data_IF_793578228109
#
_entry.id   IF_793578228109
#
_cell.length_a   1.000
_cell.length_b   1.000
_cell.length_c   1.000
_cell.angle_alpha   90.00
_cell.angle_beta   90.00
_cell.angle_gamma   90.00
#
_symmetry.space_group_name_H-M   'P 1'
#
loop_
_entity.id
_entity.type
_entity.pdbx_description
1 polymer ?
#
# COMPACT_ATOMS: atom_id res chain seq x y z
N UNK A 1 -11.91 3.02 -0.15
CA UNK A 1 -10.04 2.14 -0.15
C UNK A 1 -9.63 1.79 0.88
N UNK A 2 -9.44 0.84 1.59
CA UNK A 2 -9.04 0.29 2.58
C UNK A 2 -7.93 0.72 3.60
N UNK A 3 -7.90 2.14 4.64
CA UNK A 3 -6.94 2.30 5.12
C UNK A 3 -7.05 1.34 6.22
N UNK A 4 -6.15 -0.02 6.02
CA UNK A 4 -5.56 -0.40 7.48
C UNK A 4 -4.70 0.59 8.15
N UNK A 5 -5.59 1.17 9.42
CA UNK A 5 -4.42 1.27 10.75
C UNK A 5 -3.87 -0.16 10.95
N UNK A 6 -2.47 0.25 10.86
CA UNK A 6 -1.65 -0.24 11.75
C UNK A 6 -1.45 0.06 12.93
N UNK A 7 -1.73 -0.67 14.73
CA UNK A 7 -1.38 -0.47 15.62
C UNK A 7 0.32 -0.35 15.43
N UNK A 8 1.00 0.18 15.77
CA UNK A 8 2.35 0.32 16.03
C UNK A 8 2.69 -1.40 15.81
N UNK A 9 3.74 -1.29 14.63
CA UNK A 9 5.05 -3.08 14.97
C UNK A 9 5.23 -2.92 12.98
N UNK A 10 6.45 -1.92 13.35
CA UNK A 10 6.98 -1.96 12.37
C UNK A 10 7.96 -3.65 11.50
N UNK A 11 7.00 -4.27 10.93
CA UNK A 11 7.34 -5.59 10.15
C UNK A 11 7.72 -5.22 8.55
N UNK A 12 8.90 -4.96 9.08
CA UNK A 12 10.33 -5.03 7.92
C UNK A 12 9.97 -6.15 6.78
N UNK A 13 9.77 -5.66 5.80
CA UNK A 13 9.41 -6.67 3.83
C UNK A 13 10.17 -8.10 4.07
N UNK A 14 8.85 -8.61 3.88
CA UNK A 14 9.12 -10.17 3.37
C UNK A 14 9.90 -9.96 2.35
N UNK A 15 11.64 -10.19 2.86
CA UNK A 15 12.49 -10.53 1.64
C UNK A 15 12.57 -11.90 1.05
N UNK A 16 12.48 -12.38 0.08
CA UNK A 16 12.19 -13.59 -0.45
C UNK A 16 13.67 -13.58 -1.33
N UNK A 17 14.86 -13.48 -0.58
CA UNK A 17 15.81 -13.88 -1.23
C UNK A 17 16.45 -14.40 0.08
N UNK A 18 17.37 -15.94 -0.02
CA UNK A 18 17.97 -16.55 1.18
C UNK A 18 18.90 -15.79 1.88
N UNK A 19 18.76 -15.75 3.24
CA UNK A 19 19.78 -16.71 4.14
C UNK A 19 19.65 -16.78 5.34
N UNK A 20 19.66 -17.81 6.26
CA UNK A 20 19.51 -18.41 7.72
C UNK A 20 19.87 -17.35 8.70
N UNK A 21 18.85 -16.93 9.51
CA UNK A 21 19.02 -16.62 10.79
C UNK A 21 17.90 -17.13 11.61
N UNK A 22 17.91 -18.01 12.72
CA UNK A 22 16.71 -18.66 13.74
C UNK A 22 16.53 -17.83 14.52
N UNK A 23 15.16 -17.49 14.16
CA UNK A 23 14.23 -16.33 15.18
C UNK A 23 12.95 -17.19 15.58
N UNK A 24 13.04 -17.75 16.52
CA UNK A 24 11.85 -18.44 17.46
C UNK A 24 10.68 -17.29 17.06
N UNK A 25 9.63 -18.20 16.15
CA UNK A 25 8.25 -17.25 15.90
C UNK A 25 7.41 -17.69 17.25
N UNK A 26 7.54 -17.19 18.29
CA UNK A 26 6.56 -17.40 19.63
C UNK A 26 5.17 -16.75 19.13
N UNK A 27 4.37 -17.89 19.32
CA UNK A 27 2.87 -17.86 18.27
C UNK A 27 2.55 -16.01 19.54
N UNK A 28 2.19 -15.46 17.97
CA UNK A 28 0.99 -14.80 17.98
C UNK A 28 -0.33 -14.75 17.07
N UNK A 29 -1.51 -15.39 17.33
CA UNK A 29 -2.72 -15.36 16.18
C UNK A 29 -2.21 -14.72 14.96
N UNK A 30 -2.16 -15.35 14.00
CA UNK A 30 -1.82 -14.69 12.83
C UNK A 30 -3.14 -13.69 12.27
N UNK A 31 -3.21 -12.53 13.15
CA UNK A 31 -3.84 -11.51 11.99
C UNK A 31 -3.40 -11.14 10.72
N UNK A 32 -4.49 -11.28 9.95
CA UNK A 32 -4.19 -11.09 8.44
C UNK A 32 -3.82 -9.69 7.93
N UNK A 33 -3.13 -9.93 6.86
CA UNK A 33 -2.21 -8.10 6.44
C UNK A 33 -3.10 -7.83 5.01
N UNK A 34 -2.94 -6.37 5.28
CA UNK A 34 -3.13 -6.18 4.16
C UNK A 34 -2.58 -5.40 2.95
N UNK A 35 -1.94 -6.14 2.00
CA UNK A 35 -0.39 -5.79 1.42
C UNK A 35 -0.55 -4.35 0.40
N UNK A 36 0.23 -4.07 -0.14
CA UNK A 36 0.33 -2.88 -1.00
C UNK A 36 0.15 -3.79 -2.44
N UNK A 37 -0.74 -3.60 -3.10
CA UNK A 37 -1.37 -4.16 -4.14
C UNK A 37 -0.17 -3.71 -5.39
N UNK A 38 0.78 -2.46 -5.43
CA UNK A 38 1.74 -2.51 -7.00
C UNK A 38 2.33 -3.07 -6.49
N UNK A 39 3.18 -3.48 -5.82
CA UNK A 39 3.80 -4.52 -5.95
C UNK A 39 3.69 -5.90 -6.52
N UNK A 40 2.85 -6.56 -6.33
CA UNK A 40 2.06 -7.60 -7.79
C UNK A 40 1.34 -6.76 -9.09
N UNK A 41 1.19 -6.18 -8.71
CA UNK A 41 0.61 -5.70 -10.27
C UNK A 41 1.89 -5.18 -10.96
N UNK A 42 3.10 -4.74 -10.18
CA UNK A 42 4.40 -4.40 -11.10
C UNK A 42 5.47 -5.61 -11.68
N UNK A 43 5.13 -6.81 -10.78
CA UNK A 43 5.52 -8.16 -11.28
C UNK A 43 4.78 -8.60 -12.34
N UNK A 44 3.04 -8.35 -12.37
CA UNK A 44 2.63 -8.83 -12.89
C UNK A 44 2.75 -8.32 -14.59
N UNK A 45 3.12 -6.89 -14.71
CA UNK A 45 3.37 -6.43 -15.51
C UNK A 45 4.70 -6.77 -16.31
N UNK A 46 5.50 -6.72 -15.35
CA UNK A 46 6.67 -6.89 -15.65
C UNK A 46 6.92 -8.36 -16.74
N UNK A 47 6.61 -9.32 -15.67
CA UNK A 47 5.96 -10.76 -16.68
C UNK A 47 5.08 -10.63 -18.10
N UNK A 48 4.09 -9.78 -18.15
CA UNK A 48 3.20 -10.02 -19.37
C UNK A 48 4.20 -9.15 -20.26
N UNK A 49 4.92 -7.90 -20.32
CA UNK A 49 5.84 -7.59 -21.41
C UNK A 49 7.37 -7.83 -21.84
N UNK A 50 7.69 -8.86 -20.21
CA UNK A 50 9.03 -9.76 -21.01
C UNK A 50 8.95 -10.71 -21.55
N UNK A 51 7.84 -11.85 -21.11
CA UNK A 51 7.66 -12.68 -21.61
C UNK A 51 5.98 -12.91 -22.76
N UNK A 52 6.37 -13.30 -24.06
CA UNK A 52 5.36 -13.48 -25.08
C UNK A 52 4.85 -14.58 -24.57
N UNK A 53 3.26 -14.55 -24.90
CA UNK A 53 2.34 -15.55 -24.79
C UNK A 53 1.79 -16.78 -25.62
N UNK A 54 3.13 -16.26 -26.60
CA UNK A 54 3.13 -17.69 -27.51
C UNK A 54 4.43 -17.98 -27.83
N UNK A 55 5.24 -19.19 -28.00
CA UNK A 55 6.20 -19.58 -28.46
C UNK A 55 6.59 -19.04 -30.11
N UNK A 56 7.54 -19.14 -30.37
CA UNK A 56 7.69 -19.18 -31.61
C UNK A 56 6.91 -19.93 -33.26
N UNK A 57 6.46 -20.96 -32.11
CA UNK A 57 6.10 -22.11 -33.26
C UNK A 57 4.40 -22.07 -32.91
N UNK A 58 3.85 -20.73 -32.25
CA UNK A 58 2.69 -20.52 -32.01
C UNK A 58 2.13 -21.09 -30.96
N UNK A 59 2.34 -22.04 -29.90
CA UNK A 59 2.01 -22.66 -28.97
C UNK A 59 1.87 -21.75 -27.94
N UNK A 60 1.04 -21.49 -27.06
CA UNK A 60 0.91 -21.19 -25.51
C UNK A 60 2.35 -21.33 -24.86
N UNK A 61 2.38 -20.35 -24.17
CA UNK A 61 3.46 -20.31 -23.59
C UNK A 61 3.36 -20.51 -21.87
N UNK A 62 3.50 -22.01 -21.39
CA UNK A 62 2.92 -22.07 -20.00
C UNK A 62 3.69 -21.77 -18.81
N UNK A 63 4.88 -21.08 -19.50
CA UNK A 63 6.25 -20.70 -18.43
C UNK A 63 5.51 -19.56 -18.00
N UNK A 64 5.07 -18.75 -18.61
CA UNK A 64 4.55 -17.51 -18.91
C UNK A 64 3.41 -17.22 -17.56
N UNK A 65 2.11 -18.16 -18.11
CA UNK A 65 1.12 -18.28 -17.36
C UNK A 65 1.15 -19.27 -15.81
N UNK A 66 2.40 -20.11 -15.76
CA UNK A 66 2.38 -20.70 -14.54
C UNK A 66 3.32 -19.32 -13.77
N UNK A 67 4.08 -18.75 -14.28
CA UNK A 67 4.66 -17.17 -13.46
C UNK A 67 3.49 -16.11 -12.37
N UNK A 68 2.90 -16.12 -13.67
CA UNK A 68 1.70 -15.39 -13.60
C UNK A 68 0.63 -16.40 -12.34
N UNK A 69 0.59 -17.00 -12.12
CA UNK A 69 0.12 -18.01 -11.49
C UNK A 69 0.30 -17.71 -10.09
N UNK A 70 1.69 -17.95 -9.74
CA UNK A 70 2.68 -18.01 -8.60
C UNK A 70 1.57 -16.81 -7.95
N UNK A 71 2.13 -15.38 -8.85
CA UNK A 71 1.69 -13.81 -8.44
C UNK A 71 0.54 -14.32 -7.76
N UNK A 72 -0.57 -14.57 -8.57
CA UNK A 72 -1.88 -14.56 -8.18
C UNK A 72 -2.08 -15.71 -7.13
N UNK A 73 -1.41 -17.10 -6.94
CA UNK A 73 -1.01 -17.87 -5.69
C UNK A 73 -1.13 -16.77 -4.72
N UNK A 74 -0.57 -15.98 -4.40
CA UNK A 74 0.51 -15.37 -2.93
C UNK A 74 -0.90 -14.36 -3.30
N UNK A 75 -1.26 -13.60 -3.94
CA UNK A 75 -2.69 -12.47 -3.69
C UNK A 75 -3.70 -13.45 -2.97
N UNK A 76 -4.04 -14.84 -3.65
CA UNK A 76 -4.94 -15.56 -2.84
C UNK A 76 -4.93 -15.75 -1.32
N UNK A 77 -3.50 -16.35 -1.28
CA UNK A 77 -3.10 -16.55 0.16
C UNK A 77 -3.21 -15.34 1.31
N UNK A 78 -2.94 -14.15 0.82
CA UNK A 78 -3.29 -13.25 1.86
C UNK A 78 -4.77 -12.92 1.47
N UNK A 79 -5.13 -12.86 0.79
CA UNK A 79 -6.91 -12.61 0.74
C UNK A 79 -7.51 -13.78 1.90
N UNK A 80 -7.05 -14.82 2.07
CA UNK A 80 -7.52 -16.13 2.56
C UNK A 80 -7.29 -15.60 4.18
N UNK A 81 -5.77 -15.34 4.51
CA UNK A 81 -5.46 -15.08 5.73
C UNK A 81 -6.35 -14.27 6.56
N UNK A 82 -6.70 -13.04 5.56
CA UNK A 82 -7.41 -11.64 6.02
C UNK A 82 -8.89 -11.81 6.84
N UNK A 83 -9.41 -13.14 6.26
CA UNK A 83 -11.14 -13.98 6.40
C UNK A 83 -10.61 -13.74 8.10
N UNK A 84 -9.73 -13.98 8.72
CA UNK A 84 -9.79 -14.52 10.18
C UNK A 84 -9.86 -12.54 10.83
N UNK A 85 -9.65 -11.57 9.78
CA UNK A 85 -9.50 -10.38 10.87
C UNK A 85 -11.16 -10.43 11.22
N UNK A 86 -10.83 -9.44 12.23
CA UNK A 86 -12.58 -9.24 12.50
C UNK A 86 -12.32 -7.46 12.40
N UNK A 87 -13.12 -7.04 11.77
CA UNK A 87 -13.30 -5.66 11.34
C UNK A 87 -14.43 -5.24 12.62
N UNK A 88 -14.69 -4.32 13.34
CA UNK A 88 -15.98 -3.79 13.53
C UNK A 88 -15.87 -2.53 12.67
N UNK A 89 -17.46 -2.01 12.18
CA UNK A 89 -17.51 -0.92 11.11
C UNK A 89 -18.17 0.05 12.33
N UNK A 90 -17.83 1.16 12.08
CA UNK A 90 -18.19 2.59 12.48
C UNK A 90 -18.65 3.19 11.78
N UNK A 91 -19.75 3.70 11.69
CA UNK A 91 -21.24 4.17 11.19
C UNK A 91 -20.63 5.54 11.18
N UNK A 92 -20.18 6.72 11.86
CA UNK A 92 -19.71 7.48 12.53
C UNK A 92 -18.22 7.52 11.74
N UNK A 93 -17.57 6.98 11.95
CA UNK A 93 -16.52 7.16 11.14
C UNK A 93 -16.61 6.62 9.77
N UNK A 94 -17.57 6.14 9.06
CA UNK A 94 -17.71 5.84 7.40
C UNK A 94 -18.14 7.16 6.74
N UNK A 95 -19.06 7.81 7.79
CA UNK A 95 -19.36 8.81 7.14
C UNK A 95 -18.60 9.98 7.12
N UNK A 96 -18.03 10.20 8.23
CA UNK A 96 -16.73 10.81 7.91
C UNK A 96 -15.69 10.86 6.95
N UNK A 97 -15.39 9.76 7.06
CA UNK A 97 -14.23 9.33 5.73
C UNK A 97 -15.02 9.37 4.28
N UNK A 98 -16.16 8.86 4.16
CA UNK A 98 -16.52 9.37 2.85
C UNK A 98 -16.86 11.12 2.22
N UNK A 99 -17.29 11.88 3.55
CA UNK A 99 -17.30 13.07 3.47
C UNK A 99 -16.34 14.16 3.10
N UNK A 100 -14.63 12.64 3.20
CA UNK A 100 -13.29 14.09 3.28
C UNK A 100 -13.06 14.12 1.79
N UNK A 101 -13.09 15.25 1.01
CA UNK A 101 -13.26 15.86 -0.25
C UNK A 101 -11.45 15.04 -0.44
N UNK A 102 -12.22 14.55 -1.80
CA UNK A 102 -10.36 14.24 -2.25
C UNK A 102 -9.98 15.71 -3.36
N UNK A 103 -8.80 15.75 -2.90
CA UNK A 103 -8.13 16.82 -3.81
C UNK A 103 -7.50 16.27 -4.79
N UNK A 104 -7.41 17.09 -5.88
CA UNK A 104 -6.08 16.82 -6.98
C UNK A 104 -5.03 17.51 -6.61
N UNK A 105 -3.93 17.00 -7.21
CA UNK A 105 -2.44 17.35 -7.34
C UNK A 105 -2.49 18.56 -6.83
N UNK A 106 -2.60 19.80 -8.34
CA UNK A 106 -2.95 21.39 -8.18
C UNK A 106 -3.38 21.92 -7.05
N UNK A 107 -4.77 21.33 -6.57
CA UNK A 107 -5.87 21.83 -5.56
C UNK A 107 -4.38 21.24 -4.26
N UNK A 108 -3.82 20.42 -4.00
CA UNK A 108 -2.91 20.03 -2.86
C UNK A 108 -1.98 21.07 -2.82
N UNK A 109 -1.18 21.56 -3.89
CA UNK A 109 0.15 21.97 -4.11
C UNK A 109 -0.57 23.57 -3.83
N UNK A 110 -1.36 24.19 -4.53
CA UNK A 110 -1.74 25.45 -4.44
C UNK A 110 -2.39 25.50 -2.75
N UNK A 111 -2.73 24.75 -1.82
CA UNK A 111 -3.12 24.83 -0.29
C UNK A 111 -1.85 24.57 0.43
N UNK A 112 -1.28 23.58 -0.09
CA UNK A 112 0.38 23.36 0.72
C UNK A 112 0.77 25.22 0.85
N UNK A 113 1.48 25.88 -0.21
CA UNK A 113 1.64 26.62 -0.05
C UNK A 113 1.24 28.09 0.29
N UNK A 114 -0.36 27.94 0.56
CA UNK A 114 -1.16 28.89 1.37
C UNK A 114 -1.18 28.83 2.54
N UNK A 115 -0.91 27.69 3.62
CA UNK A 115 -0.28 26.98 4.72
C UNK A 115 1.14 27.38 4.75
N UNK A 116 2.05 26.73 4.36
CA UNK A 116 3.73 26.98 4.59
C UNK A 116 3.83 28.04 3.29
N UNK A 117 4.24 29.24 3.59
CA UNK A 117 4.47 30.12 2.90
C UNK A 117 6.10 29.69 2.62
N UNK A 118 6.67 29.91 0.99
CA UNK A 118 8.37 29.11 0.56
C UNK A 118 8.84 30.36 1.34
N UNK A 119 9.70 29.89 2.52
CA UNK A 119 10.93 30.83 3.01
C UNK A 119 11.87 31.41 2.28
N UNK A 120 11.90 32.34 2.48
CA UNK A 120 13.12 33.66 1.44
C UNK A 120 14.07 32.80 1.97
N UNK A 121 15.54 32.54 1.47
CA UNK A 121 16.81 32.50 1.94
C UNK A 121 17.38 33.52 3.18
N UNK A 122 16.72 33.76 4.13
CA UNK A 122 17.19 34.67 5.10
C UNK A 122 16.90 34.42 6.26
N UNK A 123 17.84 33.80 7.24
CA UNK A 123 18.74 33.82 8.78
C UNK A 123 17.56 33.46 9.43
N UNK A 124 17.61 32.52 9.87
CA UNK A 124 17.60 32.14 11.62
C UNK A 124 16.21 31.97 12.37
N UNK A 125 15.15 31.70 11.85
CA UNK A 125 13.89 31.05 12.51
C UNK A 125 13.33 29.70 12.48
N UNK A 126 13.65 28.87 13.40
CA UNK A 126 13.28 27.74 13.25
C UNK A 126 11.90 27.81 14.28
N UNK A 127 11.15 27.80 12.66
CA UNK A 127 9.53 27.75 12.89
C UNK A 127 9.28 26.15 13.43
N UNK A 128 8.62 26.12 14.30
CA UNK A 128 8.00 25.13 14.98
C UNK A 128 6.68 24.86 13.84
N UNK A 129 6.24 23.44 13.28
CA UNK A 129 5.69 23.21 12.70
C UNK A 129 4.30 23.69 13.62
N UNK A 130 3.75 24.46 12.15
CA UNK A 130 1.94 24.78 12.44
C UNK A 130 1.22 23.52 12.28
N UNK A 131 0.16 22.80 13.14
CA UNK A 131 -0.26 22.01 12.36
C UNK A 131 -1.69 22.40 12.00
N UNK A 132 -2.19 22.88 10.92
CA UNK A 132 -3.11 23.71 10.14
C UNK A 132 -4.39 21.97 9.85
N UNK A 133 -5.20 22.55 10.99
CA UNK A 133 -6.37 21.26 11.21
C UNK A 133 -7.40 22.25 9.77
N UNK A 134 -7.51 21.71 8.17
CA UNK A 134 -8.23 21.98 7.51
C UNK A 134 -9.80 21.43 7.86
N UNK A 135 -10.76 21.95 8.08
CA UNK A 135 -11.97 21.38 8.42
C UNK A 135 -12.48 20.97 7.32
N UNK A 136 -13.12 19.79 7.26
CA UNK A 136 -14.35 19.64 5.98
C UNK A 136 -15.31 20.42 6.45
N UNK A 137 -16.16 20.91 5.17
CA UNK A 137 -17.67 21.69 5.54
C UNK A 137 -18.21 20.77 6.25
N UNK A 138 -19.59 21.22 6.65
CA UNK A 138 -20.65 19.86 7.48
C UNK A 138 -21.65 19.57 5.90
#
# INVERSE_FOLDING_TARGET
MFVCVFQEGTSKFANLDGKMTNRRQIGSSAQGTVPYLGIFLTDLTMLDTAVKDRLENGYINFDKRRREFEVLAQIRLLQSSCKNCVFLTDEAFLQWYQSVPSLNEEESYRLSNEIEVPCEPSSGRTQNPTVIITRCPK
#
